data_IF_921077721130
#
_entry.id   IF_921077721130
#
_cell.length_a   1.000
_cell.length_b   1.000
_cell.length_c   1.000
_cell.angle_alpha   90.00
_cell.angle_beta   90.00
_cell.angle_gamma   90.00
#
_symmetry.space_group_name_H-M   'P 1'
#
loop_
_entity.id
_entity.type
_entity.pdbx_description
1 polymer ?
#
# COMPACT_ATOMS: atom_id res chain seq x y z
N UNK A 1 -44.97 -7.00 -6.17
CA UNK A 1 -43.41 -7.65 -5.56
C UNK A 1 -42.92 -7.52 -6.24
N UNK A 2 -41.25 -7.54 -6.80
CA UNK A 2 -40.45 -7.42 -7.24
C UNK A 2 -39.16 -8.16 -6.80
N UNK A 3 -38.40 -8.95 -6.71
CA UNK A 3 -37.43 -9.32 -5.90
C UNK A 3 -36.10 -8.72 -6.41
N UNK A 4 -35.79 -8.56 -5.11
CA UNK A 4 -34.38 -7.67 -5.31
C UNK A 4 -33.40 -7.99 -6.05
N UNK A 5 -33.03 -7.28 -7.66
CA UNK A 5 -31.68 -7.86 -7.97
C UNK A 5 -30.90 -8.25 -8.16
N UNK A 6 -29.96 -8.98 -7.58
CA UNK A 6 -29.03 -9.40 -7.38
C UNK A 6 -28.10 -9.15 -8.50
N UNK A 7 -26.93 -8.15 -7.86
CA UNK A 7 -26.13 -8.33 -8.98
C UNK A 7 -25.29 -8.93 -9.49
N UNK A 8 -25.41 -8.95 -10.80
CA UNK A 8 -24.82 -9.59 -11.69
C UNK A 8 -23.77 -10.27 -11.49
N UNK A 9 -23.40 -12.13 -11.24
CA UNK A 9 -21.94 -11.79 -10.70
C UNK A 9 -21.41 -12.18 -11.93
N UNK A 10 -20.05 -11.17 -11.79
CA UNK A 10 -19.39 -10.89 -12.48
C UNK A 10 -18.50 -12.28 -13.11
N UNK A 11 -18.80 -12.28 -14.16
CA UNK A 11 -17.98 -13.81 -14.96
C UNK A 11 -16.53 -13.95 -14.72
N UNK A 12 -16.22 -14.89 -14.10
CA UNK A 12 -15.19 -15.79 -13.93
C UNK A 12 -13.64 -15.00 -14.49
N UNK A 13 -14.05 -14.98 -15.39
CA UNK A 13 -12.77 -14.92 -16.89
C UNK A 13 -13.00 -12.81 -16.59
N UNK A 14 -13.96 -12.78 -16.51
CA UNK A 14 -14.02 -10.43 -16.40
C UNK A 14 -12.77 -10.44 -14.80
N UNK A 15 -13.40 -11.22 -14.15
CA UNK A 15 -12.74 -11.14 -12.58
C UNK A 15 -10.56 -11.42 -13.04
N UNK A 16 -10.69 -12.03 -13.58
CA UNK A 16 -9.25 -12.75 -13.67
C UNK A 16 -8.76 -11.25 -14.64
N UNK A 17 -9.58 -11.00 -15.42
CA UNK A 17 -9.04 -9.94 -16.51
C UNK A 17 -8.86 -8.30 -15.40
N UNK A 18 -9.91 -8.09 -14.86
CA UNK A 18 -10.09 -6.95 -14.07
C UNK A 18 -8.49 -7.46 -12.99
N UNK A 19 -8.58 -8.15 -12.26
CA UNK A 19 -6.88 -8.94 -11.82
C UNK A 19 -6.01 -8.53 -12.35
N UNK A 20 -5.91 -9.15 -13.57
CA UNK A 20 -4.40 -8.72 -13.91
C UNK A 20 -4.36 -7.82 -14.45
N UNK A 21 -4.83 -7.05 -15.15
CA UNK A 21 -4.68 -5.55 -15.74
C UNK A 21 -5.08 -4.38 -14.64
N UNK A 22 -5.65 -4.35 -13.47
CA UNK A 22 -5.24 -3.76 -12.33
C UNK A 22 -3.71 -4.12 -11.72
N UNK A 23 -3.72 -5.48 -11.10
CA UNK A 23 -2.37 -5.89 -11.08
C UNK A 23 -0.98 -4.98 -11.62
N UNK A 24 -1.79 -5.38 -12.68
CA UNK A 24 -0.54 -4.19 -13.89
C UNK A 24 0.13 -3.11 -14.01
N UNK A 25 -1.40 -2.17 -13.84
CA UNK A 25 -1.31 -0.97 -13.46
C UNK A 25 -0.57 -0.65 -12.18
N UNK A 26 -0.58 -1.43 -11.11
CA UNK A 26 -0.39 -1.13 -9.79
C UNK A 26 1.16 -1.46 -9.81
N UNK A 27 1.59 -2.21 -10.53
CA UNK A 27 2.71 -2.68 -10.20
C UNK A 27 3.84 -1.40 -10.94
N UNK A 28 3.17 -1.05 -12.65
CA UNK A 28 3.46 0.20 -12.99
C UNK A 28 3.50 1.28 -11.79
N UNK A 29 2.52 1.56 -11.40
CA UNK A 29 2.38 2.60 -10.47
C UNK A 29 3.33 3.16 -9.36
N UNK A 30 3.59 1.49 -8.45
CA UNK A 30 4.70 1.65 -7.74
C UNK A 30 6.29 1.88 -8.09
N UNK A 31 6.61 0.99 -9.37
CA UNK A 31 8.02 0.88 -10.00
C UNK A 31 8.28 2.63 -9.97
N UNK A 32 7.06 3.25 -11.17
CA UNK A 32 7.76 4.63 -11.50
C UNK A 32 7.57 5.91 -10.48
N UNK A 33 6.88 5.51 -9.10
CA UNK A 33 6.61 6.42 -8.06
C UNK A 33 7.59 6.04 -6.67
N UNK A 34 6.78 5.53 -6.10
CA UNK A 34 7.55 5.13 -4.71
C UNK A 34 8.69 4.49 -4.90
N UNK A 35 9.13 3.46 -5.64
CA UNK A 35 10.64 3.07 -5.90
C UNK A 35 11.65 3.68 -6.81
N UNK A 36 10.81 4.47 -7.52
CA UNK A 36 11.87 5.54 -8.21
C UNK A 36 12.93 6.27 -7.49
N UNK A 37 12.37 6.83 -6.37
CA UNK A 37 12.97 8.14 -5.96
C UNK A 37 14.61 7.14 -5.50
N UNK A 38 14.88 5.72 -5.37
CA UNK A 38 15.63 5.11 -5.02
C UNK A 38 17.05 5.27 -6.19
N UNK A 39 16.80 5.41 -7.07
CA UNK A 39 17.42 6.01 -8.51
C UNK A 39 17.43 7.43 -8.87
N UNK A 40 16.63 7.92 -8.64
CA UNK A 40 16.84 9.16 -9.60
C UNK A 40 17.02 10.28 -8.44
N UNK A 41 17.32 10.16 -6.82
CA UNK A 41 17.71 10.96 -6.25
C UNK A 41 18.94 11.59 -6.20
N UNK A 42 20.22 10.71 -6.05
CA UNK A 42 21.17 11.03 -6.47
C UNK A 42 21.37 12.07 -8.16
N UNK A 43 20.70 11.52 -9.09
CA UNK A 43 21.30 12.09 -10.09
C UNK A 43 20.49 13.54 -10.12
N UNK A 44 19.00 13.64 -9.44
CA UNK A 44 18.87 14.72 -9.54
C UNK A 44 19.44 16.14 -8.85
N UNK A 45 19.81 15.50 -7.87
CA UNK A 45 20.46 16.04 -7.12
C UNK A 45 21.80 16.76 -7.08
N UNK A 46 22.89 16.29 -8.57
CA UNK A 46 23.83 16.43 -8.60
C UNK A 46 23.71 17.48 -9.86
N UNK A 47 22.01 17.12 -10.70
CA UNK A 47 22.22 17.46 -12.16
C UNK A 47 21.36 19.35 -11.61
N UNK A 48 20.85 19.37 -10.59
CA UNK A 48 19.90 20.50 -10.02
C UNK A 48 20.85 21.80 -9.05
N UNK A 49 22.12 21.01 -8.81
CA UNK A 49 22.73 21.71 -7.97
C UNK A 49 22.49 21.58 -6.55
N UNK A 50 21.66 20.91 -6.32
CA UNK A 50 20.68 20.29 -4.47
C UNK A 50 21.62 19.23 -3.74
N UNK A 51 20.71 19.22 -2.85
CA UNK A 51 21.61 18.05 -1.68
C UNK A 51 20.02 16.94 -2.11
N UNK A 52 20.24 15.15 -1.73
CA UNK A 52 20.04 14.37 -1.63
C UNK A 52 18.68 14.40 -0.86
N UNK A 53 19.05 14.64 0.54
CA UNK A 53 18.26 15.21 1.20
C UNK A 53 17.15 15.77 0.73
N UNK A 54 17.11 16.84 0.35
CA UNK A 54 16.46 17.89 -0.57
C UNK A 54 15.20 17.19 -1.64
N UNK A 55 15.62 16.29 -2.11
CA UNK A 55 14.90 15.28 -2.87
C UNK A 55 14.30 14.38 -2.34
N UNK A 56 14.63 14.13 -0.82
CA UNK A 56 14.09 12.47 0.03
C UNK A 56 13.29 13.84 0.72
N UNK A 57 13.23 15.24 1.23
CA UNK A 57 12.36 16.02 1.25
C UNK A 57 11.16 16.50 0.29
N UNK A 58 11.47 16.27 -0.93
CA UNK A 58 10.32 16.39 -2.10
C UNK A 58 9.33 15.30 -2.22
N UNK A 59 9.89 14.18 -1.83
CA UNK A 59 8.89 12.81 -1.74
C UNK A 59 8.79 12.86 -0.34
N UNK A 60 9.09 12.86 0.73
CA UNK A 60 8.30 13.22 2.01
C UNK A 60 6.80 13.87 1.85
N UNK A 61 7.01 15.84 0.93
CA UNK A 61 6.25 16.19 0.50
C UNK A 61 4.96 15.56 -0.14
N UNK A 62 5.61 14.73 -1.17
CA UNK A 62 4.57 13.98 -2.19
C UNK A 62 3.59 12.57 -1.37
N UNK A 63 4.35 11.80 -0.72
CA UNK A 63 3.98 11.39 0.67
C UNK A 63 2.24 11.84 1.59
N UNK A 64 3.18 12.93 2.03
CA UNK A 64 2.22 13.82 2.85
C UNK A 64 0.81 14.54 2.29
N UNK A 65 0.85 14.52 1.10
CA UNK A 65 -0.03 14.82 -0.64
C UNK A 65 -0.87 13.80 -0.61
N UNK A 66 -0.20 12.79 -0.72
CA UNK A 66 -1.36 11.78 -0.67
C UNK A 66 -1.94 11.29 0.95
N UNK A 67 -1.59 11.30 1.57
CA UNK A 67 -2.04 11.45 2.84
C UNK A 67 -3.10 12.37 3.01
N UNK A 68 -2.97 13.24 2.81
CA UNK A 68 -4.70 14.45 2.66
C UNK A 68 -5.45 14.37 1.77
N UNK A 69 -5.12 13.93 0.79
CA UNK A 69 -5.81 13.50 -0.36
C UNK A 69 -7.20 12.13 -0.07
N UNK A 70 -6.38 11.20 0.37
CA UNK A 70 -6.89 9.87 0.57
C UNK A 70 -8.06 9.54 1.22
N UNK A 71 -8.77 10.43 2.00
CA UNK A 71 -10.31 10.39 2.46
C UNK A 71 -11.00 11.10 1.31
N UNK A 72 -10.42 12.36 0.95
CA UNK A 72 -11.50 12.58 -0.09
C UNK A 72 -11.50 11.26 -1.32
N UNK A 73 -10.22 11.36 -2.32
CA UNK A 73 -10.27 9.68 -2.86
C UNK A 73 -11.08 8.84 -2.62
N UNK A 74 -11.19 7.82 -1.63
CA UNK A 74 -11.73 6.98 -0.70
C UNK A 74 -13.45 7.53 -0.44
N UNK A 75 -13.78 8.62 -0.60
CA UNK A 75 -14.65 8.84 -0.92
C UNK A 75 -15.62 8.95 -2.42
N UNK A 76 -14.43 9.35 -2.97
CA UNK A 76 -14.86 9.87 -4.28
C UNK A 76 -15.40 8.52 -5.40
N UNK A 77 -14.44 7.67 -5.01
CA UNK A 77 -14.29 6.42 -5.21
C UNK A 77 -15.81 5.46 -4.97
N UNK A 78 -16.21 5.30 -3.48
CA UNK A 78 -17.34 4.93 -2.70
C UNK A 78 -18.95 5.90 -3.72
N UNK A 79 -19.08 6.77 -3.97
CA UNK A 79 -19.80 7.68 -4.82
C UNK A 79 -19.74 7.21 -6.30
N UNK A 80 -18.68 7.43 -7.15
CA UNK A 80 -18.65 7.72 -8.57
C UNK A 80 -18.10 6.38 -9.24
N UNK A 81 -17.37 5.05 -8.02
CA UNK A 81 -16.43 4.25 -8.81
C UNK A 81 -14.81 4.59 -9.04
N UNK A 82 -14.19 3.54 -9.24
CA UNK A 82 -12.89 3.45 -8.93
C UNK A 82 -12.12 3.89 -10.34
N UNK A 83 -13.11 3.73 -11.53
CA UNK A 83 -12.23 3.60 -13.05
C UNK A 83 -11.60 4.86 -13.00
N UNK A 84 -12.61 6.21 -13.07
CA UNK A 84 -12.21 7.48 -13.50
C UNK A 84 -10.86 8.18 -12.45
N UNK A 85 -11.36 7.53 -11.70
CA UNK A 85 -10.12 8.17 -10.05
C UNK A 85 -8.53 7.47 -10.36
N UNK A 86 -8.85 6.20 -11.30
CA UNK A 86 -7.26 5.38 -11.51
C UNK A 86 -7.13 6.08 -12.73
N UNK A 87 -8.06 6.17 -13.52
CA UNK A 87 -7.28 6.74 -14.66
C UNK A 87 -6.75 7.99 -14.52
N UNK A 88 -7.11 8.98 -13.94
CA UNK A 88 -6.75 10.68 -13.79
C UNK A 88 -5.31 10.50 -12.84
N UNK A 89 -4.87 9.31 -11.70
CA UNK A 89 -3.79 8.80 -11.19
C UNK A 89 -2.66 8.76 -12.46
N UNK A 90 -3.34 8.29 -13.37
CA UNK A 90 -1.91 7.97 -14.07
C UNK A 90 -1.75 9.26 -14.99
N UNK A 91 -2.62 9.78 -15.47
CA UNK A 91 -2.44 11.59 -15.52
C UNK A 91 -1.57 12.11 -15.00
N UNK A 92 -2.22 12.05 -13.27
CA UNK A 92 -1.00 13.11 -12.63
C UNK A 92 0.28 12.61 -12.44
N UNK A 93 0.35 10.98 -12.37
CA UNK A 93 1.85 10.50 -12.98
C UNK A 93 2.73 10.86 -13.99
N UNK A 94 2.12 10.69 -15.42
CA UNK A 94 3.11 11.31 -16.04
C UNK A 94 2.94 12.74 -16.18
N UNK A 95 2.30 13.68 -15.14
CA UNK A 95 2.35 15.07 -15.39
C UNK A 95 3.55 15.42 -14.80
N UNK A 96 3.14 14.33 -13.59
CA UNK A 96 4.62 14.60 -12.60
C UNK A 96 6.02 14.13 -12.76
N UNK A 97 5.61 13.08 -13.85
CA UNK A 97 7.07 12.63 -14.40
C UNK A 97 8.16 13.18 -15.46
N UNK A 98 6.69 14.23 -15.85
CA UNK A 98 7.01 15.10 -17.03
C UNK A 98 7.72 16.33 -16.38
N UNK A 99 7.01 17.34 -15.53
CA UNK A 99 7.59 17.98 -14.90
C UNK A 99 8.92 17.38 -14.16
N UNK A 100 9.11 16.63 -13.44
CA UNK A 100 10.62 16.00 -13.11
C UNK A 100 11.56 16.76 -13.97
N UNK A 101 11.35 15.72 -15.35
CA UNK A 101 11.85 15.48 -16.21
C UNK A 101 12.38 16.87 -17.15
N UNK A 102 11.50 17.98 -17.17
CA UNK A 102 11.88 19.39 -17.66
C UNK A 102 12.09 20.21 -16.48
N UNK A 103 12.52 19.75 -14.87
CA UNK A 103 12.81 20.49 -13.95
C UNK A 103 14.46 21.30 -14.11
N UNK A 104 14.37 22.61 -14.48
CA UNK A 104 16.01 23.19 -14.27
C UNK A 104 16.15 23.73 -12.47
N UNK A 105 15.45 23.34 -11.98
CA UNK A 105 15.25 24.36 -10.39
C UNK A 105 14.67 23.51 -9.31
N UNK A 106 14.96 23.24 -8.03
CA UNK A 106 14.42 22.53 -7.11
C UNK A 106 13.04 22.78 -6.66
N UNK A 107 12.62 24.41 -7.03
CA UNK A 107 11.05 24.34 -6.87
C UNK A 107 10.50 23.62 -8.21
N UNK A 108 10.71 23.55 -9.30
CA UNK A 108 10.07 22.94 -9.98
C UNK A 108 10.36 21.32 -10.17
N UNK A 109 11.33 20.77 -9.72
CA UNK A 109 11.63 19.50 -9.10
C UNK A 109 10.17 19.03 -7.93
N UNK A 110 9.96 19.99 -6.99
CA UNK A 110 9.18 19.96 -5.72
C UNK A 110 7.86 19.47 -6.69
N UNK A 111 7.62 20.52 -7.43
CA UNK A 111 6.01 20.37 -8.29
C UNK A 111 5.89 19.19 -8.72
N UNK A 112 6.70 18.86 -9.44
CA UNK A 112 6.69 17.44 -10.28
C UNK A 112 6.60 15.99 -8.86
N UNK A 113 6.97 16.36 -7.93
CA UNK A 113 6.90 15.43 -6.79
C UNK A 113 5.81 15.59 -6.15
N UNK A 114 5.10 16.46 -5.94
CA UNK A 114 3.88 16.95 -5.39
C UNK A 114 2.75 16.30 -6.03
N UNK A 115 2.97 16.90 -7.45
CA UNK A 115 2.00 16.33 -8.30
C UNK A 115 1.79 14.31 -8.30
N UNK A 116 3.61 14.12 -8.52
CA UNK A 116 3.28 12.13 -8.02
C UNK A 116 2.82 11.59 -6.71
N UNK A 117 2.91 12.45 -5.73
CA UNK A 117 2.41 12.22 -4.82
C UNK A 117 0.48 12.60 -4.58
N UNK A 118 -0.15 13.11 -5.69
CA UNK A 118 -1.49 13.15 -5.80
C UNK A 118 -1.78 12.16 -7.04
N UNK A 119 -0.84 11.92 -7.48
CA UNK A 119 -0.86 10.74 -8.01
C UNK A 119 -1.21 9.04 -7.48
N UNK A 120 0.06 9.13 -6.48
CA UNK A 120 0.00 8.25 -5.58
C UNK A 120 -1.11 8.04 -4.18
N UNK A 121 -1.90 9.07 -4.12
CA UNK A 121 -2.68 9.22 -3.42
C UNK A 121 -3.98 8.91 -4.41
N UNK A 122 -3.93 8.92 -5.79
CA UNK A 122 -5.12 8.95 -6.37
C UNK A 122 -5.50 7.11 -6.69
N UNK A 123 -3.63 6.87 -7.09
CA UNK A 123 -3.72 5.58 -8.21
C UNK A 123 -2.82 4.35 -7.31
N UNK A 124 -2.55 4.49 -6.19
CA UNK A 124 -1.78 3.38 -5.56
C UNK A 124 -2.66 2.60 -4.58
N UNK A 125 -2.60 1.22 -3.66
CA UNK A 125 -3.08 0.26 -3.56
C UNK A 125 -4.32 0.78 -2.49
N UNK A 126 -4.38 2.10 -1.86
CA UNK A 126 -5.90 2.32 -1.12
C UNK A 126 -7.46 2.62 -2.41
N UNK A 127 -6.67 3.17 -2.99
CA UNK A 127 -7.80 3.36 -4.32
C UNK A 127 -7.66 2.39 -4.94
N UNK A 128 -6.99 1.20 -5.28
CA UNK A 128 -7.38 0.22 -5.78
C UNK A 128 -8.24 -0.84 -5.03
N UNK A 129 -7.62 -1.03 -3.91
CA UNK A 129 -8.75 -1.77 -3.44
C UNK A 129 -10.16 -1.16 -2.48
N UNK A 130 -10.28 0.40 -2.77
CA UNK A 130 -11.54 1.11 -3.00
C UNK A 130 -12.44 0.88 -4.21
N UNK A 131 -11.59 0.58 -5.27
CA UNK A 131 -11.99 0.03 -6.42
C UNK A 131 -12.59 -1.21 -6.49
N UNK A 132 -11.88 -2.14 -6.11
CA UNK A 132 -12.52 -3.58 -5.90
C UNK A 132 -13.22 -4.12 -4.98
N UNK A 133 -13.95 -3.24 -4.01
CA UNK A 133 -14.42 -3.05 -2.83
C UNK A 133 -15.68 -2.36 -3.24
N UNK A 134 -15.62 -1.68 -4.41
CA UNK A 134 -17.07 -0.69 -4.47
C UNK A 134 -17.60 -1.91 -6.06
N UNK A 135 -16.59 -2.91 -6.58
CA UNK A 135 -16.74 -3.44 -7.49
C UNK A 135 -17.47 -5.17 -6.82
N UNK A 136 -17.12 -5.63 -5.95
CA UNK A 136 -16.85 -6.72 -5.63
C UNK A 136 -17.87 -6.92 -4.49
N UNK A 137 -18.24 -5.91 -3.71
CA UNK A 137 -18.42 -5.59 -2.39
C UNK A 137 -17.74 -6.93 -1.06
N UNK A 138 -18.02 -7.54 -0.68
CA UNK A 138 -18.01 -8.46 0.39
C UNK A 138 -16.81 -9.85 -0.01
N UNK A 139 -16.66 -9.98 -1.78
CA UNK A 139 -16.16 -10.75 -2.16
C UNK A 139 -14.81 -10.39 -3.02
N UNK A 140 -14.45 -8.99 -2.42
CA UNK A 140 -13.16 -8.13 -2.74
C UNK A 140 -11.97 -8.65 -1.95
N UNK A 141 -12.18 -9.65 -1.13
CA UNK A 141 -10.44 -10.09 -0.77
C UNK A 141 -9.54 -10.63 -1.56
N UNK A 142 -10.37 -11.98 -2.43
CA UNK A 142 -9.90 -12.73 -3.49
C UNK A 142 -9.12 -11.57 -4.37
N UNK A 143 -9.67 -10.53 -5.21
CA UNK A 143 -8.93 -9.26 -5.82
C UNK A 143 -7.91 -8.67 -5.45
N UNK A 144 -8.04 -8.15 -3.89
CA UNK A 144 -7.37 -7.93 -3.87
C UNK A 144 -5.84 -8.37 -3.26
N UNK A 145 -5.89 -9.80 -3.02
CA UNK A 145 -4.64 -10.18 -2.86
C UNK A 145 -3.96 -10.96 -4.16
N UNK A 146 -4.94 -10.80 -5.07
CA UNK A 146 -4.70 -10.65 -6.49
C UNK A 146 -3.72 -9.51 -6.98
N UNK A 147 -4.37 -8.78 -6.92
CA UNK A 147 -3.57 -7.74 -7.06
C UNK A 147 -2.42 -7.52 -6.52
N UNK A 148 -2.53 -7.93 -5.00
CA UNK A 148 -1.02 -7.73 -4.28
C UNK A 148 -0.03 -8.11 -4.97
N UNK A 149 -0.51 -9.63 -5.28
CA UNK A 149 0.56 -10.64 -5.73
C UNK A 149 0.65 -10.44 -6.98
N UNK A 150 0.80 -9.47 -7.97
CA UNK A 150 1.33 -9.23 -9.21
C UNK A 150 2.43 -8.31 -8.84
N UNK A 151 1.48 -7.06 -7.94
CA UNK A 151 2.28 -5.62 -7.59
C UNK A 151 3.52 -6.02 -6.53
N UNK A 152 3.57 -7.06 -6.09
CA UNK A 152 4.46 -7.55 -5.56
C UNK A 152 5.94 -7.41 -6.14
N UNK A 153 5.94 -8.21 -7.71
CA UNK A 153 6.82 -7.44 -8.20
C UNK A 153 7.41 -6.32 -8.76
N UNK A 154 6.70 -5.26 -8.23
CA UNK A 154 6.88 -4.03 -8.55
C UNK A 154 8.34 -3.38 -8.65
N UNK A 155 9.21 -4.12 -7.12
CA UNK A 155 10.51 -3.33 -7.35
C UNK A 155 11.16 -4.32 -8.13
N UNK A 156 10.92 -5.57 -7.72
CA UNK A 156 11.37 -6.47 -9.26
C UNK A 156 11.81 -6.25 -10.65
N UNK A 157 10.70 -5.51 -11.01
CA UNK A 157 10.91 -5.39 -12.23
C UNK A 157 11.04 -3.78 -12.38
N UNK A 158 10.67 -3.00 -11.66
CA UNK A 158 10.74 -1.30 -11.56
C UNK A 158 12.48 -0.80 -11.45
N UNK A 159 13.16 -1.41 -10.33
CA UNK A 159 14.59 -1.37 -10.23
C UNK A 159 15.67 -1.47 -11.30
N UNK A 160 15.62 -2.92 -11.88
CA UNK A 160 16.39 -3.37 -13.16
C UNK A 160 16.04 -1.81 -14.03
N UNK A 161 14.69 -1.92 -14.00
CA UNK A 161 14.27 -0.96 -15.14
C UNK A 161 14.76 0.63 -15.27
N UNK A 162 14.57 0.86 -13.82
CA UNK A 162 14.59 2.19 -13.77
C UNK A 162 16.23 2.62 -13.65
N UNK A 163 17.14 1.55 -13.24
CA UNK A 163 18.87 1.49 -13.01
C UNK A 163 19.45 1.78 -14.70
N UNK A 164 19.01 0.79 -15.09
CA UNK A 164 19.07 0.76 -16.65
C UNK A 164 18.90 1.71 -17.30
N UNK A 165 17.40 2.41 -17.22
CA UNK A 165 17.38 4.01 -17.80
C UNK A 165 18.25 5.06 -17.71
N UNK A 166 18.35 4.67 -16.00
CA UNK A 166 18.93 6.20 -15.43
C UNK A 166 20.73 5.99 -16.22
N UNK A 167 21.11 4.47 -15.77
CA UNK A 167 22.49 4.68 -16.58
C UNK A 167 23.04 4.62 -18.48
N UNK A 168 21.97 4.07 -18.94
CA UNK A 168 21.41 4.75 -20.49
C UNK A 168 21.43 5.30 -21.43
N UNK A 169 20.49 6.08 -20.77
CA UNK A 169 19.82 7.50 -21.08
C UNK A 169 19.88 8.74 -20.04
N UNK A 170 20.07 8.10 -18.94
CA UNK A 170 19.55 9.56 -17.95
C UNK A 170 18.41 9.20 -17.09
N UNK A 171 18.62 9.98 -15.91
CA UNK A 171 17.56 9.93 -15.18
C UNK A 171 16.37 11.04 -15.76
N UNK A 172 16.48 12.09 -16.51
CA UNK A 172 15.15 13.19 -17.29
C UNK A 172 14.51 12.10 -18.36
N UNK A 173 15.45 11.22 -18.94
CA UNK A 173 14.71 10.42 -20.18
C UNK A 173 13.56 9.42 -19.36
N UNK A 174 14.39 8.54 -18.37
CA UNK A 174 13.78 7.72 -17.83
C UNK A 174 12.46 8.04 -17.52
N UNK A 175 12.68 9.43 -16.49
CA UNK A 175 11.01 9.67 -16.48
C UNK A 175 10.08 10.14 -17.46
N UNK A 176 10.52 10.67 -18.70
CA UNK A 176 10.00 10.13 -19.76
C UNK A 176 9.24 9.02 -20.18
N UNK A 177 10.41 7.81 -20.06
CA UNK A 177 9.64 6.83 -20.06
C UNK A 177 8.95 6.27 -19.37
N UNK A 178 8.89 6.71 -18.06
CA UNK A 178 8.11 6.09 -17.44
C UNK A 178 6.47 6.66 -17.63
N UNK A 179 6.73 7.92 -17.90
CA UNK A 179 5.50 9.35 -18.10
C UNK A 179 4.64 8.47 -19.44
N UNK A 180 5.46 8.13 -20.73
CA UNK A 180 5.01 7.01 -21.97
C UNK A 180 4.09 6.10 -21.04
N UNK A 181 4.83 5.28 -20.20
CA UNK A 181 4.53 4.43 -19.92
C UNK A 181 2.68 4.34 -19.18
N UNK A 182 2.88 5.74 -18.39
CA UNK A 182 1.26 5.47 -17.58
C UNK A 182 0.47 5.91 -18.88
N UNK A 183 0.89 6.67 -20.34
CA UNK A 183 0.21 7.35 -20.92
C UNK A 183 -0.42 5.98 -21.64
N UNK A 184 0.70 4.96 -21.78
CA UNK A 184 0.07 3.67 -23.13
C UNK A 184 -0.11 3.04 -22.29
N UNK A 185 0.13 2.54 -21.04
CA UNK A 185 0.00 0.78 -20.34
C UNK A 185 -1.35 1.84 -19.58
N UNK A 186 -0.49 2.11 -18.13
CA UNK A 186 -1.40 2.16 -17.03
C UNK A 186 -2.51 2.91 -17.09
N UNK A 187 -2.80 4.33 -18.76
CA UNK A 187 -4.57 4.81 -18.80
C UNK A 187 -5.39 4.02 -19.32
N UNK A 188 -5.10 3.37 -20.45
CA UNK A 188 -5.67 2.38 -20.78
C UNK A 188 -6.36 1.14 -20.34
N UNK A 189 -5.18 0.36 -19.20
CA UNK A 189 -5.73 -0.13 -18.66
C UNK A 189 -6.95 0.11 -17.52
N UNK A 190 -6.53 1.08 -16.97
CA UNK A 190 -7.24 1.52 -15.58
C UNK A 190 -8.94 1.84 -16.09
N UNK A 191 -8.49 2.28 -17.88
CA UNK A 191 -10.20 3.34 -17.87
C UNK A 191 -10.72 2.20 -19.38
N UNK A 192 -9.91 0.86 -19.67
CA UNK A 192 -10.85 -0.29 -20.28
C UNK A 192 -10.70 -1.01 -19.36
N UNK A 193 -9.67 -1.46 -18.59
CA UNK A 193 -9.68 -2.66 -17.60
C UNK A 193 -11.06 -2.31 -16.61
N UNK A 194 -11.09 -1.51 -16.20
CA UNK A 194 -12.54 -1.20 -14.79
C UNK A 194 -13.80 -1.33 -15.51
N UNK A 195 -15.04 -1.67 -15.31
CA UNK A 195 -15.94 -1.46 -15.16
C UNK A 195 -16.99 -0.19 -15.10
N UNK A 196 -17.40 0.24 -15.99
CA UNK A 196 -17.98 1.82 -15.39
C UNK A 196 -19.39 1.24 -14.66
N UNK A 197 -19.18 1.53 -13.41
CA UNK A 197 -20.04 1.61 -12.39
C UNK A 197 -21.19 2.79 -12.37
N UNK A 198 -22.31 2.86 -12.56
CA UNK A 198 -23.47 3.70 -12.60
C UNK A 198 -23.77 4.07 -10.93
N UNK A 199 -23.78 5.33 -11.03
CA UNK A 199 -24.20 6.04 -9.78
C UNK A 199 -25.47 5.09 -9.22
N UNK A 200 -25.26 5.07 -7.88
CA UNK A 200 -26.89 4.90 -7.05
C UNK A 200 -28.06 5.93 -7.78
N UNK A 201 -28.43 4.95 -8.48
CA UNK A 201 -30.26 6.63 -8.35
C UNK A 201 -30.42 7.13 -7.01
N UNK A 202 -30.87 7.82 -7.38
CA UNK A 202 -30.94 8.82 -5.67
C UNK A 202 -32.34 8.79 -5.41
N UNK A 203 -33.26 7.77 -6.21
CA UNK A 203 -34.56 7.19 -6.18
C UNK A 203 -35.22 6.64 -4.46
N UNK A 204 -34.03 6.45 -3.84
CA UNK A 204 -34.38 6.39 -2.50
C UNK A 204 -34.01 6.78 -1.85
N UNK A 205 -34.57 7.30 -0.82
CA UNK A 205 -35.18 8.56 0.57
C UNK A 205 -32.96 8.88 0.61
N UNK A 206 -32.84 9.92 0.62
CA UNK A 206 -31.42 10.17 1.42
C UNK A 206 -31.41 10.44 2.78
N UNK A 207 -31.52 9.20 3.18
CA UNK A 207 -31.53 8.95 4.58
C UNK A 207 -29.96 9.22 4.57
N UNK A 208 -29.64 10.36 5.26
CA UNK A 208 -27.71 10.38 5.72
C UNK A 208 -27.49 9.71 6.24
N UNK A 209 -26.74 8.95 5.57
CA UNK A 209 -25.49 8.07 5.77
C UNK A 209 -25.25 8.39 7.47
N UNK A 210 -24.71 7.54 8.23
CA UNK A 210 -24.33 8.31 9.51
C UNK A 210 -23.01 7.79 8.95
N UNK A 211 -22.66 9.52 9.27
CA UNK A 211 -21.15 9.83 8.73
C UNK A 211 -20.15 8.84 9.62
N UNK A 212 -19.35 8.43 8.62
CA UNK A 212 -17.99 7.31 9.16
C UNK A 212 -17.32 7.92 10.27
N UNK A 213 -17.49 7.14 11.80
CA UNK A 213 -17.05 7.85 12.82
C UNK A 213 -15.79 7.18 13.18
N UNK A 214 -14.72 7.91 13.31
CA UNK A 214 -13.31 6.98 14.37
C UNK A 214 -13.90 6.39 15.23
N UNK A 215 -14.32 5.41 15.40
CA UNK A 215 -14.57 4.37 16.28
C UNK A 215 -13.50 3.73 16.88
N UNK A 216 -13.65 3.33 17.80
CA UNK A 216 -12.27 2.35 18.83
C UNK A 216 -11.70 1.23 17.67
N UNK A 217 -12.33 1.02 16.82
CA UNK A 217 -11.77 -0.18 16.08
C UNK A 217 -11.07 0.23 14.89
N UNK A 218 -11.63 1.71 14.01
CA UNK A 218 -11.02 2.32 13.66
C UNK A 218 -9.35 3.02 14.06
N UNK A 219 -9.55 3.37 14.93
CA UNK A 219 -8.27 3.64 16.10
C UNK A 219 -7.29 2.78 15.96
N UNK A 220 -8.07 1.68 16.66
CA UNK A 220 -6.94 0.71 16.60
C UNK A 220 -6.36 -0.22 15.34
N UNK A 221 -6.86 0.16 14.42
CA UNK A 221 -6.44 -0.69 13.22
C UNK A 221 -5.39 0.73 12.76
N UNK A 222 -5.84 2.13 12.55
CA UNK A 222 -5.01 3.05 12.41
C UNK A 222 -3.37 3.15 13.05
N UNK A 223 -3.53 2.84 14.36
CA UNK A 223 -2.12 2.70 14.69
C UNK A 223 -1.88 1.66 14.43
N UNK A 224 -2.28 -0.04 14.62
CA UNK A 224 -1.53 -1.04 14.35
C UNK A 224 -1.03 -0.52 12.65
N UNK A 225 -1.63 -0.38 11.70
CA UNK A 225 -1.28 0.18 10.21
C UNK A 225 0.19 1.10 10.18
N UNK A 226 -0.29 2.21 10.76
CA UNK A 226 0.85 3.47 10.79
C UNK A 226 1.80 2.67 11.38
N UNK A 227 1.87 2.07 12.89
CA UNK A 227 2.94 1.34 13.19
C UNK A 227 3.91 0.34 12.66
N UNK A 228 3.11 -0.56 11.88
CA UNK A 228 3.66 -1.52 10.93
C UNK A 228 4.35 -0.80 9.51
N UNK A 229 3.76 0.32 9.29
CA UNK A 229 4.42 0.80 7.78
C UNK A 229 5.87 1.75 8.59
N UNK A 230 6.02 2.46 9.68
CA UNK A 230 6.67 3.04 10.37
C UNK A 230 8.11 2.00 10.35
N UNK A 231 7.44 0.89 10.79
CA UNK A 231 8.90 0.04 11.19
C UNK A 231 8.98 -0.39 9.84
N UNK A 232 8.78 -0.86 8.82
CA UNK A 232 8.64 -0.97 7.45
C UNK A 232 9.78 -0.03 6.82
N UNK A 233 9.02 1.22 7.06
CA UNK A 233 9.92 2.55 6.64
C UNK A 233 11.09 2.53 6.93
N UNK A 234 11.36 2.40 8.04
CA UNK A 234 12.56 2.55 9.24
C UNK A 234 13.58 1.89 8.68
N UNK A 235 13.43 0.64 8.28
CA UNK A 235 14.15 -0.48 8.44
C UNK A 235 14.70 -0.49 6.48
N UNK A 236 13.47 0.17 5.33
CA UNK A 236 14.07 0.21 4.13
C UNK A 236 15.20 1.17 4.17
N UNK A 237 15.34 2.40 5.09
CA UNK A 237 16.11 3.41 4.70
C UNK A 237 17.39 3.25 5.66
N UNK A 238 17.48 2.05 6.68
CA UNK A 238 18.73 1.69 7.83
C UNK A 238 19.16 0.50 8.16
N UNK A 239 18.33 -0.72 7.55
CA UNK A 239 18.73 -1.69 7.50
C UNK A 239 19.94 -2.64 7.07
N UNK A 240 21.23 -2.01 6.51
CA UNK A 240 22.21 -2.10 6.35
C UNK A 240 23.35 -1.79 7.67
N UNK A 241 22.95 -0.44 8.19
CA UNK A 241 23.63 0.23 9.36
C UNK A 241 23.16 -0.50 10.50
N UNK A 242 21.56 -0.73 10.49
CA UNK A 242 21.31 -1.51 11.68
C UNK A 242 21.86 -3.25 12.02
N UNK A 243 22.11 -3.86 10.49
CA UNK A 243 22.44 -5.04 10.72
C UNK A 243 24.15 -5.46 10.94
N UNK A 244 24.72 -3.86 10.53
CA UNK A 244 26.13 -3.95 10.56
C UNK A 244 26.18 -3.95 12.05
N UNK A 245 25.77 -3.19 13.10
CA UNK A 245 25.98 -3.01 14.05
C UNK A 245 25.37 -3.78 14.92
N UNK A 246 24.66 -5.07 14.53
CA UNK A 246 24.86 -6.22 14.90
C UNK A 246 25.36 -7.63 14.72
N UNK A 247 26.57 -7.13 13.90
CA UNK A 247 27.59 -7.91 13.87
C UNK A 247 27.59 -8.30 12.38
N UNK A 248 26.65 -7.97 11.42
CA UNK A 248 26.43 -8.79 10.36
C UNK A 248 27.44 -8.62 9.13
N UNK A 249 28.32 -9.53 8.50
CA UNK A 249 29.16 -9.36 7.46
C UNK A 249 28.43 -8.39 6.23
N UNK A 250 29.22 -7.71 5.55
CA UNK A 250 28.57 -7.29 4.44
C UNK A 250 27.57 -8.01 3.13
N UNK A 251 28.17 -9.37 3.35
CA UNK A 251 27.11 -10.44 2.28
C UNK A 251 25.83 -10.95 3.07
N UNK A 252 26.07 -10.94 4.91
CA UNK A 252 24.95 -11.45 5.26
C UNK A 252 23.72 -9.87 4.66
N UNK A 253 24.36 -8.92 5.02
CA UNK A 253 23.18 -7.55 4.77
C UNK A 253 23.21 -7.81 3.20
N UNK A 254 23.70 -8.08 2.67
CA UNK A 254 23.08 -7.96 1.24
C UNK A 254 22.16 -9.10 0.82
N UNK A 255 22.89 -10.47 0.95
CA UNK A 255 21.06 -11.53 1.00
C UNK A 255 19.96 -10.87 2.11
N UNK A 256 20.52 -10.59 3.28
CA UNK A 256 19.50 -10.31 4.20
C UNK A 256 18.08 -9.32 3.25
N UNK A 257 18.52 -8.55 2.31
CA UNK A 257 18.02 -7.56 1.64
C UNK A 257 17.27 -8.30 0.56
N UNK A 258 18.08 -8.77 0.01
CA UNK A 258 17.41 -9.50 -1.33
C UNK A 258 16.36 -10.99 -1.08
N UNK A 259 16.34 -11.15 0.43
CA UNK A 259 14.99 -11.92 0.56
C UNK A 259 14.04 -11.07 0.89
N UNK A 260 14.04 -9.82 1.31
CA UNK A 260 12.67 -8.94 1.71
C UNK A 260 11.57 -9.39 0.75
N UNK A 261 11.98 -9.34 -0.63
CA UNK A 261 10.88 -9.16 -1.83
C UNK A 261 10.10 -10.44 -2.20
N UNK A 262 11.10 -11.44 -1.79
CA UNK A 262 10.44 -12.93 -1.96
C UNK A 262 9.44 -13.31 -1.09
N UNK A 263 9.99 -12.91 0.03
CA UNK A 263 9.86 -13.33 1.32
C UNK A 263 8.14 -12.95 1.35
N UNK A 264 8.13 -11.40 1.19
CA UNK A 264 6.77 -10.83 0.88
C UNK A 264 5.67 -11.57 0.10
N UNK A 265 6.62 -11.74 -1.31
CA UNK A 265 5.54 -13.01 -2.53
C UNK A 265 5.00 -14.25 -1.55
N UNK A 266 6.01 -14.67 -1.53
CA UNK A 266 5.76 -16.09 -1.19
C UNK A 266 4.80 -16.30 0.36
N UNK A 267 4.49 -15.03 1.40
CA UNK A 267 4.25 -14.97 2.47
C UNK A 267 2.29 -14.60 1.81
N UNK A 268 2.07 -13.35 0.96
CA UNK A 268 1.12 -13.05 -0.03
C UNK A 268 -0.04 -14.85 -0.47
N UNK A 269 1.30 -15.43 -1.21
CA UNK A 269 0.82 -16.48 -1.84
C UNK A 269 0.24 -17.69 -0.85
N UNK A 270 1.33 -17.72 0.15
CA UNK A 270 0.56 -18.60 1.71
C UNK A 270 -1.00 -18.21 1.58
N UNK A 271 -0.87 -17.24 2.15
CA UNK A 271 -2.04 -16.56 2.67
C UNK A 271 -3.33 -16.56 1.34
N UNK A 272 -2.94 -16.25 0.31
CA UNK A 272 -3.95 -16.63 -0.86
C UNK A 272 -4.66 -18.18 -0.92
N UNK A 273 -3.54 -18.82 -1.16
CA UNK A 273 -3.80 -20.07 -1.36
C UNK A 273 -3.97 -21.27 -0.20
N UNK A 274 -3.20 -20.99 1.27
CA UNK A 274 -3.38 -21.70 2.43
C UNK A 274 -4.19 -21.02 3.30
N UNK A 275 -4.51 -19.66 3.59
CA UNK A 275 -5.24 -19.42 4.64
C UNK A 275 -6.50 -18.18 4.41
N UNK A 276 -7.10 -19.09 3.09
CA UNK A 276 -7.93 -18.04 2.35
C UNK A 276 -9.46 -18.18 3.29
N UNK A 277 -8.94 -19.49 3.99
CA UNK A 277 -10.37 -19.52 4.91
C UNK A 277 -10.44 -18.77 6.19
N UNK A 278 -8.95 -18.16 7.06
CA UNK A 278 -8.64 -17.81 7.77
C UNK A 278 -9.30 -16.72 7.98
N UNK A 279 -10.19 -16.13 9.12
CA UNK A 279 -10.31 -14.74 8.69
C UNK A 279 -9.19 -13.55 9.12
N UNK A 280 -8.90 -12.62 8.29
CA UNK A 280 -8.09 -11.52 7.92
C UNK A 280 -7.45 -10.98 9.31
N UNK A 281 -8.11 -10.51 9.95
CA UNK A 281 -7.63 -10.23 11.27
C UNK A 281 -6.87 -10.76 12.31
N UNK A 282 -7.24 -12.52 11.98
CA UNK A 282 -6.58 -13.73 12.88
C UNK A 282 -4.94 -13.68 12.05
N UNK A 283 -5.23 -13.54 10.91
CA UNK A 283 -3.80 -13.35 9.84
C UNK A 283 -2.86 -12.48 10.46
N UNK A 284 -3.39 -11.28 10.50
CA UNK A 284 -3.10 -10.14 10.58
C UNK A 284 -1.93 -9.95 12.11
N UNK A 285 -2.85 -10.44 13.22
CA UNK A 285 -2.26 -10.23 14.51
C UNK A 285 -0.71 -11.35 14.29
N UNK A 286 -0.85 -12.19 13.92
CA UNK A 286 0.11 -13.31 13.47
C UNK A 286 1.43 -12.71 12.96
N UNK A 287 0.90 -11.93 11.60
CA UNK A 287 1.92 -11.33 10.75
C UNK A 287 2.48 -9.87 11.23
N UNK A 288 1.92 -9.62 12.50
CA UNK A 288 2.93 -8.31 13.14
C UNK A 288 3.86 -8.81 13.91
N UNK A 289 3.66 -10.33 14.37
CA UNK A 289 4.87 -10.68 15.73
C UNK A 289 5.69 -11.58 14.52
N UNK A 290 5.82 -11.59 13.39
CA UNK A 290 7.11 -12.08 12.54
C UNK A 290 8.34 -11.01 13.07
N UNK A 291 8.20 -9.33 12.84
CA UNK A 291 9.12 -8.89 13.13
C UNK A 291 9.73 -8.74 14.25
N UNK A 292 8.98 -8.82 15.40
CA UNK A 292 9.44 -8.63 16.72
C UNK A 292 10.48 -10.38 17.47
N UNK A 293 9.63 -11.45 16.62
CA UNK A 293 10.31 -13.33 16.29
C UNK A 293 12.08 -12.90 15.85
N UNK A 294 11.87 -12.86 14.21
CA UNK A 294 13.00 -12.42 14.05
C UNK A 294 14.34 -11.43 14.52
N UNK A 295 13.47 -9.72 15.33
CA UNK A 295 14.60 -9.38 15.88
C UNK A 295 15.28 -9.95 16.97
N UNK A 296 14.21 -11.00 18.07
CA UNK A 296 15.12 -11.63 19.13
C UNK A 296 15.95 -12.33 18.28
N UNK A 297 15.98 -13.05 17.24
CA UNK A 297 16.84 -14.13 16.62
C UNK A 297 18.40 -13.40 16.42
N UNK A 298 17.97 -12.20 15.98
CA UNK A 298 19.61 -11.44 15.84
C UNK A 298 19.64 -10.66 16.74
N UNK A 299 19.36 -10.33 17.90
CA UNK A 299 19.34 -10.05 19.17
C UNK A 299 20.12 -11.37 20.12
N UNK A 300 19.77 -12.46 19.95
CA UNK A 300 20.53 -13.63 20.62
C UNK A 300 21.24 -14.26 19.31
N UNK A 301 21.78 -14.37 18.17
CA UNK A 301 22.44 -14.63 17.13
C UNK A 301 23.44 -13.60 16.35
N UNK A 302 23.13 -12.65 16.67
CA UNK A 302 24.16 -11.70 15.88
C UNK A 302 23.75 -11.51 14.25
N UNK A 303 24.48 -11.27 13.54
CA UNK A 303 24.56 -11.17 12.25
C UNK A 303 24.20 -12.17 11.34
N UNK A 304 24.45 -13.52 11.87
CA UNK A 304 24.02 -15.16 11.40
C UNK A 304 22.29 -15.27 11.37
N UNK A 305 21.81 -14.34 12.01
CA UNK A 305 20.57 -14.25 12.06
C UNK A 305 19.81 -13.03 10.92
N UNK A 306 20.79 -12.71 10.40
CA UNK A 306 20.02 -11.29 9.40
C UNK A 306 18.86 -11.89 8.18
N UNK A 307 19.64 -13.04 7.46
CA UNK A 307 18.52 -13.63 6.60
C UNK A 307 17.45 -14.03 7.50
N UNK A 308 17.50 -15.17 8.23
CA UNK A 308 15.87 -15.26 9.02
C UNK A 308 15.21 -13.83 9.14
N UNK A 309 15.79 -13.44 9.61
CA UNK A 309 14.98 -11.86 10.00
C UNK A 309 14.26 -11.32 9.21
N UNK A 310 15.07 -11.17 8.11
CA UNK A 310 14.64 -10.02 6.71
C UNK A 310 13.19 -11.40 6.08
N UNK A 311 13.07 -12.65 5.97
CA UNK A 311 12.73 -13.44 6.36
C UNK A 311 11.14 -13.45 6.78
N UNK A 312 11.18 -13.19 7.87
CA UNK A 312 10.35 -13.13 8.89
C UNK A 312 9.30 -11.47 8.90
N UNK A 313 10.50 -10.37 8.47
CA UNK A 313 9.70 -9.32 8.48
C UNK A 313 8.78 -9.37 7.07
N UNK A 314 9.74 -10.00 6.14
CA UNK A 314 9.30 -9.59 4.62
C UNK A 314 7.82 -10.49 4.62
N UNK A 315 8.29 -11.15 5.12
CA UNK A 315 6.51 -12.34 5.34
C UNK A 315 5.77 -11.35 6.19
N UNK A 316 5.68 -11.09 7.04
CA UNK A 316 4.99 -10.56 7.95
C UNK A 316 4.29 -9.10 7.40
N UNK A 317 4.95 -8.45 6.74
CA UNK A 317 4.81 -7.11 6.02
C UNK A 317 4.27 -7.48 4.53
N UNK A 318 4.54 -8.68 4.11
CA UNK A 318 3.47 -9.07 2.65
C UNK A 318 1.91 -9.20 3.61
N UNK A 319 2.11 -10.05 4.31
CA UNK A 319 0.69 -10.21 4.90
C UNK A 319 -0.07 -8.82 4.99
N UNK A 320 0.50 -8.16 6.15
CA UNK A 320 0.03 -6.83 6.41
C UNK A 320 -0.16 -6.04 5.43
N UNK A 321 0.13 -5.52 4.39
CA UNK A 321 -0.11 -5.47 3.23
C UNK A 321 -1.87 -5.52 2.38
N UNK A 322 -1.95 -6.84 2.15
CA UNK A 322 -2.91 -7.60 2.15
C UNK A 322 -4.05 -7.11 3.32
N UNK A 323 -3.64 -7.24 4.24
CA UNK A 323 -4.47 -7.37 5.81
C UNK A 323 -5.11 -5.52 5.77
N UNK A 324 -4.74 -4.63 5.40
CA UNK A 324 -4.81 -3.38 5.16
C UNK A 324 -6.16 -3.23 4.51
N UNK A 325 -6.16 -3.87 3.22
CA UNK A 325 -7.23 -4.01 2.66
C UNK A 325 -8.75 -5.21 3.29
N UNK A 326 -8.04 -5.92 3.40
CA UNK A 326 -9.22 -6.93 3.89
C UNK A 326 -9.74 -7.23 5.09
N UNK A 327 -8.87 -6.42 6.67
CA UNK A 327 -9.60 -6.16 7.42
C UNK A 327 -10.83 -5.26 8.03
N UNK A 328 -10.27 -4.39 7.05
CA UNK A 328 -11.51 -3.20 7.43
C UNK A 328 -12.72 -3.89 6.42
N UNK A 329 -12.62 -4.12 5.61
CA UNK A 329 -13.37 -4.82 4.94
C UNK A 329 -14.08 -5.70 5.62
N UNK A 330 -13.41 -6.47 6.14
CA UNK A 330 -14.21 -7.64 7.18
C UNK A 330 -15.19 -7.17 8.75
N UNK A 331 -14.54 -6.37 8.52
CA UNK A 331 -14.70 -5.79 9.87
C UNK A 331 -15.88 -4.60 10.02
N UNK A 332 -16.05 -4.12 8.88
CA UNK A 332 -17.05 -2.74 8.66
C UNK A 332 -17.86 -2.66 7.09
N UNK A 333 -17.75 -4.25 6.82
CA UNK A 333 -18.38 -4.14 5.16
C UNK A 333 -17.96 -3.48 4.14
N UNK A 334 -18.36 -3.46 3.05
CA UNK A 334 -18.02 -2.53 1.72
C UNK A 334 -18.93 -1.22 1.88
N UNK A 335 -19.56 -0.92 2.73
CA UNK A 335 -19.90 0.35 2.79
C UNK A 335 -19.32 1.44 3.57
N UNK A 336 -19.33 2.34 2.57
CA UNK A 336 -18.40 4.35 2.83
C UNK A 336 -16.18 3.20 3.11
N UNK A 337 -16.61 1.84 2.37
CA UNK A 337 -15.36 1.50 2.67
C UNK A 337 -13.99 2.22 2.09
N UNK A 338 -13.77 2.41 0.56
CA UNK A 338 -13.27 3.56 0.27
C UNK A 338 -12.65 4.80 1.46
N UNK A 339 -13.70 5.20 1.55
CA UNK A 339 -13.59 6.36 2.82
C UNK A 339 -12.86 6.46 3.83
N UNK A 340 -12.76 4.89 4.67
CA UNK A 340 -12.46 3.87 5.55
C UNK A 340 -11.24 3.72 5.23
N UNK A 341 -11.01 3.37 3.89
CA UNK A 341 -9.37 2.98 3.55
C UNK A 341 -8.54 4.13 3.26
N UNK A 342 -9.00 5.62 3.10
CA UNK A 342 -8.04 6.92 3.20
C UNK A 342 -8.09 7.48 4.81
N UNK A 343 -8.82 7.63 5.70
CA UNK A 343 -8.72 7.42 6.81
C UNK A 343 -7.81 6.43 7.62
N UNK A 344 -7.48 5.72 7.26
CA UNK A 344 -6.43 4.46 7.67
C UNK A 344 -5.34 4.60 7.06
N UNK A 345 -5.30 4.98 5.78
CA UNK A 345 -4.21 5.71 4.80
C UNK A 345 -3.34 6.58 5.42
N UNK A 346 -4.10 7.96 5.80
CA UNK A 346 -3.35 8.82 5.94
C UNK A 346 -2.71 8.84 7.45
N UNK A 347 -2.08 8.22 8.20
CA UNK A 347 -1.65 7.93 9.24
C UNK A 347 -0.31 7.34 8.87
N UNK A 348 -0.92 5.90 8.13
CA UNK A 348 0.08 5.23 7.69
C UNK A 348 1.27 5.61 6.96
N UNK A 349 0.92 6.69 5.79
CA UNK A 349 1.72 7.08 5.01
C UNK A 349 2.18 8.71 5.49
N UNK A 350 1.89 9.52 6.89
CA UNK A 350 2.50 10.42 7.58
C UNK A 350 3.42 9.73 8.34
N UNK A 351 3.63 8.67 8.56
CA UNK A 351 4.57 7.50 9.76
C UNK A 351 5.21 6.83 8.76
N UNK A 352 4.93 6.92 7.94
CA UNK A 352 6.16 6.21 6.94
C UNK A 352 7.03 7.26 5.75
N UNK A 353 6.43 8.22 5.97
CA UNK A 353 7.30 9.72 5.25
C UNK A 353 8.28 10.05 6.70
N UNK A 354 7.71 9.95 7.73
CA UNK A 354 9.14 10.40 8.97
C UNK A 354 9.52 8.80 9.52
N UNK A 355 9.38 7.91 9.07
CA UNK A 355 10.07 7.02 9.60
C UNK A 355 11.71 6.89 9.44
N UNK A 356 11.99 7.19 7.89
CA UNK A 356 13.73 7.09 8.26
C UNK A 356 14.27 8.37 9.25
N UNK A 357 13.76 9.67 9.07
CA UNK A 357 14.31 10.68 9.89
C UNK A 357 14.26 10.43 11.59
N UNK A 358 13.43 9.64 11.70
CA UNK A 358 12.73 9.45 13.52
C UNK A 358 13.75 8.48 13.62
N UNK A 359 13.92 7.44 13.09
CA UNK A 359 14.66 6.17 12.92
C UNK A 359 16.18 6.19 12.97
N UNK A 360 16.56 7.00 12.41
CA UNK A 360 17.91 7.61 12.40
C UNK A 360 18.23 7.89 13.81
N UNK A 361 17.31 8.99 14.43
CA UNK A 361 17.82 9.86 15.63
C UNK A 361 17.72 8.54 17.09
N UNK A 362 16.97 7.29 16.54
CA UNK A 362 16.74 6.44 17.31
C UNK A 362 18.24 5.34 17.53
N UNK A 363 18.29 5.31 15.66
CA UNK A 363 19.65 4.06 16.13
C UNK A 363 21.08 4.96 16.31
N UNK A 364 21.38 6.05 15.95
CA UNK A 364 21.79 6.94 16.46
C UNK A 364 22.40 6.85 18.17
N UNK A 365 21.54 7.34 18.63
CA UNK A 365 21.38 7.08 20.71
C UNK A 365 21.63 5.30 20.92
N UNK A 366 20.70 4.22 20.25
CA UNK A 366 20.77 3.34 20.68
C UNK A 366 21.37 1.87 20.00
N UNK A 367 21.65 2.39 18.75
CA UNK A 367 22.51 1.49 18.02
C UNK A 367 21.57 0.20 17.66
N UNK A 368 21.92 -1.22 18.07
CA UNK A 368 21.51 -2.44 18.09
C UNK A 368 19.93 -2.48 19.02
N UNK A 369 20.28 -1.02 19.98
CA UNK A 369 19.08 -2.06 21.19
C UNK A 369 17.54 -1.38 20.13
N UNK A 370 17.78 -0.29 19.47
CA UNK A 370 16.55 0.13 18.44
C UNK A 370 15.73 -1.08 17.82
N UNK A 371 16.06 -2.26 18.15
CA UNK A 371 15.25 -3.88 17.76
C UNK A 371 14.68 -3.97 18.64
N UNK A 372 14.74 -3.71 19.90
CA UNK A 372 14.01 -3.30 21.12
C UNK A 372 12.70 -2.91 20.71
N UNK A 373 12.84 -1.18 20.26
CA UNK A 373 11.79 -0.47 19.91
C UNK A 373 10.67 -0.74 19.39
N UNK A 374 11.62 -1.49 18.01
CA UNK A 374 10.77 -1.70 16.63
C UNK A 374 9.84 -2.89 16.83
N UNK A 375 10.64 -3.81 17.84
CA UNK A 375 9.61 -5.27 18.17
C UNK A 375 8.35 -4.77 18.73
N UNK A 376 8.85 -3.65 19.95
CA UNK A 376 7.47 -3.13 20.85
C UNK A 376 6.46 -2.75 20.42
N UNK A 377 6.67 -1.60 19.08
CA UNK A 377 6.01 -1.28 18.22
C UNK A 377 5.23 -1.97 17.51
N UNK A 378 5.70 -3.72 16.89
CA UNK A 378 5.08 -4.44 16.23
C UNK A 378 3.81 -5.37 16.98
N UNK A 379 4.64 -5.69 18.58
CA UNK A 379 3.82 -6.23 19.52
C UNK A 379 2.86 -5.51 19.92
N UNK A 380 2.66 -4.09 20.17
CA UNK A 380 1.37 -3.00 20.53
C UNK A 380 0.72 -2.86 19.14
N UNK A 381 1.38 -2.92 18.34
CA UNK A 381 0.52 -3.27 16.63
C UNK A 381 -0.38 -4.61 16.75
N UNK A 382 0.19 -5.54 17.40
CA UNK A 382 -0.73 -6.90 17.16
C UNK A 382 -1.57 -7.07 18.06
N UNK A 383 -1.44 -6.51 19.82
CA UNK A 383 -2.11 -6.25 20.76
C UNK A 383 -3.40 -5.29 20.71
N UNK A 384 -3.16 -3.89 19.48
CA UNK A 384 -3.88 -3.65 19.04
C UNK A 384 -5.06 -3.69 18.23
N UNK A 385 -4.91 -4.92 16.99
CA UNK A 385 -6.12 -5.71 16.26
C UNK A 385 -6.11 -6.88 17.54
N UNK A 386 -5.57 -7.10 18.27
CA UNK A 386 -6.71 -8.55 19.04
C UNK A 386 -7.80 -7.41 20.14
N UNK A 387 -7.98 -6.09 20.49
CA UNK A 387 -8.82 -5.48 20.73
C UNK A 387 -9.83 -5.04 19.92
N UNK A 388 -9.55 -5.25 18.68
CA UNK A 388 -10.30 -5.12 17.44
C UNK A 388 -11.66 -6.30 17.38
N UNK A 389 -12.81 -5.44 17.79
CA UNK A 389 -14.17 -6.17 17.98
C UNK A 389 -14.96 -6.77 16.56
N UNK A 390 -14.82 -8.23 15.98
CA UNK A 390 -15.89 -8.05 14.92
C UNK A 390 -17.13 -8.11 14.97
N UNK A 391 -17.99 -7.05 14.67
CA UNK A 391 -19.92 -6.98 14.54
C UNK A 391 -20.67 -8.42 14.22
N UNK A 392 -21.12 -8.92 15.32
CA UNK A 392 -21.72 -10.52 14.81
C UNK A 392 -22.59 -10.11 12.76
N UNK A 393 -22.42 -10.59 12.12
CA UNK A 393 -23.35 -10.75 11.13
C UNK A 393 -24.52 -10.21 11.27
N UNK A 394 -25.18 -9.56 11.12
CA UNK A 394 -26.45 -9.31 11.11
C UNK A 394 -27.40 -10.76 10.00
N UNK A 395 -28.19 -11.05 10.82
CA UNK A 395 -28.81 -12.23 10.34
C UNK A 395 -29.72 -11.76 9.43
N UNK A 396 -29.58 -12.07 8.14
CA UNK A 396 -30.57 -11.78 6.85
C UNK A 396 -31.92 -11.81 7.46
N UNK A 397 -32.70 -10.70 7.37
CA UNK A 397 -33.87 -10.94 7.92
C UNK A 397 -34.81 -12.03 7.35
N UNK A 398 -35.29 -12.89 8.40
CA UNK A 398 -35.67 -14.01 8.09
C UNK A 398 -37.34 -13.09 7.68
N UNK A 399 -37.58 -13.81 6.02
CA UNK A 399 -38.54 -13.30 5.37
C UNK A 399 -39.92 -14.09 5.76
N UNK A 400 -40.47 -14.07 7.13
CA UNK A 400 -41.41 -15.02 7.90
C UNK A 400 -42.17 -15.03 6.34
N UNK A 401 -42.61 -16.65 6.13
CA UNK A 401 -43.37 -16.89 5.36
C UNK A 401 -44.88 -16.71 6.28
N UNK A 402 -45.61 -15.51 5.72
CA UNK A 402 -47.07 -15.49 6.41
C UNK A 402 -47.54 -17.05 6.28
N UNK A 403 -48.62 -17.12 7.31
CA UNK A 403 -49.63 -17.93 7.08
C UNK A 403 -49.99 -17.69 6.01
N UNK A 404 -50.47 -18.94 5.02
CA UNK A 404 -51.73 -18.90 3.63
C UNK A 404 -53.07 -19.15 4.66
N UNK A 405 -53.70 -18.12 4.33
CA UNK A 405 -55.25 -18.79 4.70
C UNK A 405 -56.00 -18.43 3.40
#
# INVERSE_FOLDING_TARGET
MSEPREAPAVKDWRKTGIVLGLGTAQTLAWASSYYLIAFVAGPQAADIGSSTSMIYAAFTGALLVAALLGPRVGRTIDHLGGREVLAVSNLLFAAGLLVMALAASVPVLWLGWLLMGAGMGLGLYDAAFAALGRIYGENARGPITGITLIAGFASTVGWPLTSWGVDAFGWRSTCMGWAAAHMLLGLPLNLFGLPRLVRPSESGKAGSSPAVVMDRNMWLMAFAFAAAWFVAGALAAHLPRLLELCGASVSQILIAGMVLGPAQVLARAAEAFLMSQVHPLTISRVAMLGHPVGAAMVIAGGGAMAVPFMGLHGGGHGITTIARGTVPLAVFGPRDYGYRLGLLGAPTRITQAFAPLVFSLVLDHAGAASLYLTSAICIAASLALWFVKVPPKEAAPVVGCGPSA
#
